data_IF_451925695203
#
_entry.id   IF_451925695203
#
_cell.length_a   1.000
_cell.length_b   1.000
_cell.length_c   1.000
_cell.angle_alpha   90.00
_cell.angle_beta   90.00
_cell.angle_gamma   90.00
#
_symmetry.space_group_name_H-M   'P 1'
#
loop_
_entity.id
_entity.type
_entity.pdbx_description
1 polymer ?
#
# COMPACT_ATOMS: atom_id res chain seq x y z
N UNK A 1 -20.67 5.79 -1.46
CA UNK A 1 -19.50 4.75 -1.82
C UNK A 1 -19.63 4.03 -0.71
N UNK A 2 -19.62 2.48 -1.01
CA UNK A 2 -19.85 1.92 -0.12
C UNK A 2 -18.58 0.70 0.00
N UNK A 3 -17.57 1.42 0.60
CA UNK A 3 -15.95 0.92 1.15
C UNK A 3 -16.32 -0.42 1.82
N UNK A 4 -15.26 -1.75 1.35
CA UNK A 4 -15.35 -2.98 2.32
C UNK A 4 -15.63 -2.58 3.95
N UNK A 5 -15.93 -3.46 4.60
CA UNK A 5 -15.69 -3.37 6.17
C UNK A 5 -15.29 -5.34 6.60
N UNK A 6 -14.73 -4.65 7.42
CA UNK A 6 -13.91 -6.38 8.32
C UNK A 6 -14.90 -6.16 9.74
N UNK A 7 -15.95 -6.59 10.25
CA UNK A 7 -16.34 -6.63 11.28
C UNK A 7 -16.78 -5.24 11.59
N UNK A 8 -17.39 -4.64 11.05
CA UNK A 8 -17.78 -3.01 11.00
C UNK A 8 -16.83 -2.34 10.90
N UNK A 9 -15.05 -2.25 10.81
CA UNK A 9 -14.14 -1.48 10.63
C UNK A 9 -14.18 -1.44 9.16
N UNK A 10 -13.73 0.20 8.93
CA UNK A 10 -13.40 0.37 8.11
C UNK A 10 -11.58 0.03 7.28
N UNK A 11 -11.81 -0.41 6.08
CA UNK A 11 -10.46 -1.43 5.33
C UNK A 11 -9.75 -0.40 4.43
N UNK A 12 -8.76 0.24 4.75
CA UNK A 12 -7.95 0.19 3.60
C UNK A 12 -6.40 0.06 3.13
N UNK A 13 -5.67 -0.25 1.82
CA UNK A 13 -4.57 -1.24 1.62
C UNK A 13 -3.52 0.34 1.18
N UNK A 14 -2.45 -0.05 1.48
CA UNK A 14 -1.33 1.06 1.24
C UNK A 14 -0.91 0.17 0.91
N UNK A 15 -0.33 0.52 -0.37
CA UNK A 15 1.04 0.21 -1.17
C UNK A 15 1.91 0.68 -1.18
N UNK A 16 3.50 0.48 -0.90
CA UNK A 16 4.50 1.29 -1.14
C UNK A 16 5.05 0.45 -2.51
N UNK A 17 5.29 1.83 -3.37
CA UNK A 17 6.03 1.32 -4.39
C UNK A 17 7.38 2.41 -3.94
N UNK A 18 8.52 1.60 -5.02
CA UNK A 18 9.98 2.16 -5.19
C UNK A 18 10.52 2.22 -6.58
N UNK A 19 11.38 3.03 -6.93
CA UNK A 19 12.22 2.78 -8.17
C UNK A 19 13.05 1.75 -7.93
N UNK A 20 13.26 0.67 -8.67
CA UNK A 20 14.36 -0.94 -8.20
C UNK A 20 15.56 0.03 -8.42
N UNK A 21 16.66 -1.24 -8.36
CA UNK A 21 18.15 -0.98 -8.99
C UNK A 21 18.49 -0.28 -10.19
N UNK A 22 17.03 -0.50 -11.19
CA UNK A 22 17.70 -0.03 -12.01
C UNK A 22 16.47 1.33 -13.07
N UNK A 23 16.26 1.74 -11.55
CA UNK A 23 15.50 2.62 -11.83
C UNK A 23 14.31 3.00 -12.53
N UNK A 24 13.05 1.59 -12.21
CA UNK A 24 12.04 1.31 -12.65
C UNK A 24 10.81 0.81 -11.65
N UNK A 25 9.57 1.55 -11.52
CA UNK A 25 8.90 1.19 -10.58
C UNK A 25 8.26 0.11 -10.27
N UNK A 26 8.33 -0.15 -8.81
CA UNK A 26 8.19 -1.68 -8.47
C UNK A 26 7.82 -1.65 -7.06
N UNK A 27 6.10 -2.71 -7.24
CA UNK A 27 5.96 -2.71 -5.75
C UNK A 27 6.00 -3.57 -4.91
N UNK A 28 6.56 -2.73 -3.48
CA UNK A 28 7.43 -3.18 -2.65
C UNK A 28 6.87 -3.88 -1.68
N UNK A 29 5.84 -3.74 -1.25
CA UNK A 29 4.93 -4.16 -0.34
C UNK A 29 3.41 -3.85 -0.57
N UNK A 30 2.37 -4.61 -0.25
CA UNK A 30 0.67 -4.28 0.04
C UNK A 30 0.67 -4.42 1.41
N UNK A 31 -0.18 -3.54 2.14
CA UNK A 31 -0.92 -4.31 3.65
C UNK A 31 -2.25 -3.75 3.63
N UNK A 32 -3.11 -4.33 4.22
CA UNK A 32 -4.36 -3.63 4.82
C UNK A 32 -4.31 -3.51 6.28
N UNK A 33 -5.08 -2.15 6.42
CA UNK A 33 -5.76 -1.47 7.50
C UNK A 33 -6.49 -1.39 7.57
N UNK A 34 -7.10 -2.57 9.12
CA UNK A 34 -8.27 -2.28 9.41
C UNK A 34 -8.09 -1.26 10.66
N UNK A 35 -9.05 0.16 10.52
CA UNK A 35 -9.63 0.37 11.74
C UNK A 35 -9.60 -0.07 12.66
N UNK A 36 -9.30 0.36 14.11
CA UNK A 36 -9.90 0.40 15.60
C UNK A 36 -10.68 0.80 15.43
N UNK A 37 -11.40 0.31 16.75
CA UNK A 37 -12.83 0.01 16.84
C UNK A 37 -14.10 1.05 17.06
N UNK A 38 -13.04 2.41 17.05
CA UNK A 38 -13.48 3.57 17.67
C UNK A 38 -13.35 4.72 16.80
N UNK A 39 -12.74 4.63 15.19
CA UNK A 39 -12.14 5.51 14.82
C UNK A 39 -12.48 5.42 13.30
N UNK A 40 -12.89 6.31 12.46
CA UNK A 40 -12.98 6.45 11.06
C UNK A 40 -11.85 6.20 10.10
N UNK A 41 -10.79 6.19 10.91
CA UNK A 41 -9.47 6.56 10.20
C UNK A 41 -8.23 5.06 11.01
N UNK A 42 -7.77 4.14 9.60
CA UNK A 42 -6.77 3.17 10.01
C UNK A 42 -5.68 3.56 10.32
N UNK A 43 -5.38 4.49 11.34
CA UNK A 43 -4.16 4.44 12.16
C UNK A 43 -3.76 3.63 12.77
N UNK A 44 -2.87 2.91 12.96
CA UNK A 44 -2.25 2.00 13.31
C UNK A 44 -2.20 2.46 15.02
N UNK A 45 -1.24 3.54 15.20
CA UNK A 45 -1.10 4.48 16.38
C UNK A 45 -2.61 4.25 16.94
N UNK A 46 -3.56 4.15 16.85
CA UNK A 46 -5.03 4.11 17.51
C UNK A 46 -5.45 3.24 17.46
N UNK A 47 -4.86 1.75 17.64
CA UNK A 47 -5.76 1.03 17.51
C UNK A 47 -6.13 -0.24 16.16
N UNK A 48 -5.32 0.35 15.30
CA UNK A 48 -5.48 0.27 13.92
C UNK A 48 -5.01 -1.97 14.03
N UNK A 49 -5.15 -2.77 13.25
CA UNK A 49 -4.58 -3.83 12.63
C UNK A 49 -4.00 -3.77 11.49
N UNK A 50 -2.77 -4.35 11.20
CA UNK A 50 -2.21 -4.67 9.73
C UNK A 50 -2.69 -6.22 9.53
N UNK A 51 -3.31 -6.48 8.27
CA UNK A 51 -3.56 -7.77 7.98
C UNK A 51 -2.30 -8.14 6.71
N UNK A 52 -2.59 -9.03 5.87
CA UNK A 52 -2.42 -9.31 4.51
C UNK A 52 -3.24 -9.00 4.01
N UNK A 53 -3.37 -8.57 2.53
CA UNK A 53 -4.11 -7.99 1.64
C UNK A 53 -5.13 -9.45 1.63
N UNK A 54 -4.43 -10.81 1.61
CA UNK A 54 -5.21 -11.97 1.27
C UNK A 54 -6.45 -12.39 2.12
N UNK A 55 -5.72 -12.26 3.35
CA UNK A 55 -6.50 -12.30 4.89
C UNK A 55 -7.29 -11.28 4.99
N UNK A 56 -7.27 -10.07 4.59
CA UNK A 56 -8.28 -9.09 4.67
C UNK A 56 -9.15 -9.23 3.38
N UNK A 57 -9.10 -9.53 2.38
CA UNK A 57 -10.06 -9.71 1.35
C UNK A 57 -10.81 -10.83 1.89
N UNK A 58 -10.35 -12.47 1.91
CA UNK A 58 -10.97 -13.68 2.79
C UNK A 58 -11.70 -13.06 3.83
N UNK A 59 -11.86 -12.19 4.74
CA UNK A 59 -12.37 -11.74 5.92
C UNK A 59 -13.59 -10.68 5.18
N UNK A 60 -13.12 -10.07 4.40
CA UNK A 60 -14.16 -8.83 3.31
C UNK A 60 -15.64 -9.88 2.96
N UNK A 61 -16.68 -8.70 2.72
CA UNK A 61 -18.38 -9.00 1.56
C UNK A 61 -18.06 -9.51 0.89
N UNK A 62 -16.67 -8.94 0.06
CA UNK A 62 -16.77 -9.04 -1.61
C UNK A 62 -16.90 -10.45 -2.27
N UNK A 63 -16.68 -10.45 -3.76
CA UNK A 63 -17.70 -11.64 -4.52
C UNK A 63 -16.03 -12.62 -4.74
N UNK A 64 -15.97 -13.99 -4.65
CA UNK A 64 -14.71 -14.59 -4.44
C UNK A 64 -13.99 -14.50 -5.70
N UNK A 65 -14.38 -13.93 -6.87
CA UNK A 65 -13.56 -13.39 -8.15
C UNK A 65 -13.45 -12.39 -7.85
N UNK A 66 -13.48 -11.51 -7.02
CA UNK A 66 -12.96 -10.62 -6.91
C UNK A 66 -11.98 -9.97 -5.71
N UNK A 67 -12.32 -11.03 -4.45
CA UNK A 67 -10.77 -11.82 -3.97
C UNK A 67 -10.05 -12.46 -4.77
N UNK A 68 -10.06 -13.19 -5.74
CA UNK A 68 -9.11 -13.64 -6.10
C UNK A 68 -8.10 -12.81 -6.94
N UNK A 69 -8.61 -11.26 -7.86
CA UNK A 69 -8.26 -10.95 -8.84
C UNK A 69 -7.44 -9.75 -7.97
N UNK A 70 -8.15 -9.12 -7.25
CA UNK A 70 -7.98 -7.86 -5.86
C UNK A 70 -6.35 -7.84 -5.69
N UNK A 71 -5.96 -8.50 -5.64
CA UNK A 71 -4.49 -8.43 -5.07
C UNK A 71 -3.34 -7.60 -6.76
N UNK A 72 -3.44 -8.54 -7.06
CA UNK A 72 -2.86 -8.04 -9.03
C UNK A 72 -3.29 -6.88 -9.40
N UNK A 73 -4.90 -6.55 -9.03
CA UNK A 73 -5.52 -5.32 -9.78
C UNK A 73 -5.19 -4.02 -9.06
N UNK A 74 -4.45 -4.35 -7.68
CA UNK A 74 -4.00 -3.56 -6.50
C UNK A 74 -2.66 -2.92 -6.88
N UNK A 75 -2.16 -3.94 -7.16
CA UNK A 75 -0.12 -3.93 -7.69
C UNK A 75 -0.34 -2.72 -9.26
N UNK A 76 -1.12 -3.23 -9.83
CA UNK A 76 -1.69 -2.79 -11.02
C UNK A 76 -1.56 -1.45 -11.10
N UNK A 77 -2.96 -1.11 -10.12
CA UNK A 77 -3.38 0.63 -9.87
C UNK A 77 -2.35 1.23 -8.93
N UNK A 78 -1.38 0.57 -8.34
CA UNK A 78 -0.38 1.02 -7.89
C UNK A 78 0.86 1.71 -8.51
N UNK A 79 1.23 0.98 -9.54
CA UNK A 79 2.44 0.68 -10.70
C UNK A 79 1.54 1.96 -11.62
N UNK A 80 0.56 2.33 -12.37
CA UNK A 80 -0.59 2.78 -12.86
C UNK A 80 -0.49 4.42 -12.24
N UNK A 81 -0.58 4.55 -11.54
CA UNK A 81 -0.29 5.55 -10.36
C UNK A 81 0.46 6.57 -10.21
N UNK A 82 1.61 5.26 -9.79
CA UNK A 82 2.79 6.32 -9.87
C UNK A 82 3.90 6.41 -11.49
N UNK A 83 3.59 5.81 -11.95
CA UNK A 83 4.05 6.37 -13.70
C UNK A 83 2.97 7.49 -13.97
N UNK A 84 1.94 7.45 -13.92
CA UNK A 84 1.33 8.60 -13.73
C UNK A 84 1.26 10.24 -13.32
N UNK A 85 1.91 9.76 -11.90
CA UNK A 85 2.13 10.51 -11.26
C UNK A 85 3.45 11.76 -11.62
N UNK A 86 4.03 10.51 -12.01
CA UNK A 86 6.10 11.14 -12.77
C UNK A 86 5.80 11.32 -13.78
N UNK A 87 4.73 10.97 -14.73
CA UNK A 87 4.68 11.76 -16.17
C UNK A 87 3.73 13.41 -16.11
N UNK A 88 2.81 13.23 -14.89
CA UNK A 88 2.32 14.54 -14.38
C UNK A 88 3.27 15.35 -13.97
N UNK A 89 4.01 15.10 -12.94
CA UNK A 89 4.33 16.01 -12.17
C UNK A 89 6.45 16.38 -12.45
N UNK A 90 6.47 17.54 -12.65
CA UNK A 90 8.14 17.77 -13.12
C UNK A 90 9.02 17.50 -11.62
N UNK A 91 8.61 16.66 -11.36
CA UNK A 91 9.54 16.51 -10.04
C UNK A 91 9.89 15.06 -9.66
N UNK A 92 11.05 15.05 -9.31
CA UNK A 92 11.63 13.48 -9.02
C UNK A 92 11.15 12.58 -7.72
N UNK A 93 10.43 11.56 -8.17
CA UNK A 93 9.87 10.73 -7.13
C UNK A 93 10.89 9.23 -7.36
N UNK A 94 11.36 8.86 -5.73
CA UNK A 94 11.92 7.36 -5.73
C UNK A 94 10.80 6.70 -5.25
N UNK A 95 10.09 7.16 -4.45
CA UNK A 95 9.16 6.51 -3.54
C UNK A 95 7.62 6.88 -3.51
N UNK A 96 6.86 6.01 -3.83
CA UNK A 96 5.41 6.62 -3.10
C UNK A 96 4.54 5.66 -2.08
N UNK A 97 4.04 6.48 -1.23
CA UNK A 97 2.97 5.46 -0.32
C UNK A 97 1.26 5.74 -0.92
N UNK A 98 0.75 5.05 -1.64
CA UNK A 98 -0.73 4.58 -2.16
C UNK A 98 -1.30 3.96 -1.32
N UNK A 99 -2.72 4.73 -0.76
CA UNK A 99 -3.22 4.37 -0.34
C UNK A 99 -4.62 3.84 -1.06
N UNK A 100 -5.46 2.95 -1.09
CA UNK A 100 -6.54 2.42 -1.81
C UNK A 100 -7.51 1.66 -1.08
N UNK A 101 -8.73 2.12 -1.20
CA UNK A 101 -9.84 1.31 -1.13
C UNK A 101 -10.51 0.44 -1.93
N UNK A 102 -11.05 -0.57 -1.54
CA UNK A 102 -11.94 -1.69 -2.38
C UNK A 102 -13.59 -1.10 -1.68
N UNK A 103 -14.77 -1.30 -2.75
CA UNK A 103 -15.77 -1.14 -2.44
C UNK A 103 -16.60 -2.30 -2.64
N UNK A 104 -17.72 -2.35 -2.26
CA UNK A 104 -18.62 -3.85 -2.25
C UNK A 104 -18.26 -4.50 -3.14
N UNK A 105 -18.29 -3.87 -4.21
CA UNK A 105 -18.65 -4.61 -5.98
C UNK A 105 -17.60 -5.10 -6.19
N UNK A 106 -16.21 -4.69 -5.20
CA UNK A 106 -15.09 -5.27 -5.55
C UNK A 106 -13.90 -3.96 -6.52
N UNK A 107 -14.60 -3.14 -7.11
CA UNK A 107 -14.13 -1.71 -7.77
C UNK A 107 -12.70 -1.25 -6.54
N UNK A 108 -11.69 -1.03 -7.08
CA UNK A 108 -10.51 -0.41 -6.23
C UNK A 108 -10.75 1.33 -6.67
N UNK A 109 -10.31 1.81 -5.95
CA UNK A 109 -9.75 3.34 -5.57
C UNK A 109 -8.89 3.90 -5.13
N UNK A 110 -8.61 4.95 -5.47
CA UNK A 110 -7.62 6.17 -4.56
C UNK A 110 -7.85 6.26 -4.01
N UNK A 111 -7.16 6.46 -2.76
CA UNK A 111 -7.75 7.22 -1.64
C UNK A 111 -6.61 8.93 -1.52
N UNK A 112 -5.38 8.50 -1.29
CA UNK A 112 -4.28 9.47 -1.22
C UNK A 112 -2.81 8.89 -1.82
N UNK A 113 -1.85 9.80 -2.28
CA UNK A 113 -0.66 9.29 -2.12
C UNK A 113 0.28 10.30 -1.95
N UNK A 114 1.24 9.43 -1.53
CA UNK A 114 2.21 10.14 -0.36
C UNK A 114 3.51 10.11 -0.54
N UNK A 115 4.15 11.75 -1.12
CA UNK A 115 5.71 11.18 -1.73
C UNK A 115 6.82 11.10 -0.47
N UNK A 116 6.78 11.00 0.82
CA UNK A 116 7.42 10.75 1.61
C UNK A 116 6.99 10.15 2.74
N UNK A 117 6.28 8.29 2.43
CA UNK A 117 5.64 7.34 3.11
C UNK A 117 6.24 7.43 4.61
N UNK A 118 5.56 7.57 5.86
CA UNK A 118 5.68 7.20 7.30
C UNK A 118 6.63 5.74 7.59
N UNK A 119 7.80 5.91 8.05
CA UNK A 119 8.49 4.15 8.44
C UNK A 119 7.93 3.76 9.39
N UNK A 120 7.30 4.43 10.48
CA UNK A 120 6.86 3.88 11.44
C UNK A 120 5.21 3.40 11.19
N UNK A 121 4.45 3.45 10.23
CA UNK A 121 3.12 2.84 10.06
C UNK A 121 2.59 1.69 10.03
N UNK A 122 3.84 1.25 9.48
CA UNK A 122 3.67 -0.42 8.63
C UNK A 122 4.35 -1.17 9.07
N UNK A 123 5.46 -1.01 10.30
CA UNK A 123 6.00 -2.16 11.10
C UNK A 123 5.26 -3.03 11.56
N UNK A 124 5.58 -4.48 11.52
CA UNK A 124 5.03 -5.54 12.32
C UNK A 124 5.98 -5.14 14.00
N UNK A 125 4.66 -5.51 14.50
CA UNK A 125 5.41 -5.18 16.32
C UNK A 125 6.63 -6.11 16.48
N UNK A 126 6.43 -7.00 16.04
CA UNK A 126 8.11 -7.68 16.22
C UNK A 126 8.50 -8.04 14.93
N UNK A 127 9.45 -6.78 14.26
CA UNK A 127 10.44 -6.44 13.78
C UNK A 127 11.91 -7.33 14.61
N UNK A 128 11.96 -8.49 14.60
CA UNK A 128 12.75 -8.89 14.43
C UNK A 128 14.17 -8.32 13.82
N UNK A 129 15.09 -8.10 14.26
CA UNK A 129 16.05 -7.35 13.70
C UNK A 129 16.88 -7.37 12.00
N UNK A 130 15.99 -8.06 11.02
CA UNK A 130 16.20 -7.53 10.19
C UNK A 130 15.89 -6.53 9.36
N UNK A 131 16.58 -6.06 7.97
CA UNK A 131 16.10 -5.00 7.17
C UNK A 131 15.20 -4.79 6.87
N UNK A 132 14.60 -3.93 6.91
CA UNK A 132 12.85 -3.72 5.93
C UNK A 132 13.42 -3.79 4.27
N UNK A 133 12.22 -4.57 3.56
CA UNK A 133 12.10 -4.25 2.41
C UNK A 133 12.05 -2.85 1.41
N UNK A 134 11.78 -2.03 1.92
CA UNK A 134 11.48 -0.29 1.89
C UNK A 134 12.89 0.03 2.17
N UNK A 135 13.38 -0.08 3.45
CA UNK A 135 15.09 0.82 3.58
C UNK A 135 16.08 0.17 2.20
N UNK A 136 16.12 -1.22 2.41
CA UNK A 136 16.54 -2.13 1.30
C UNK A 136 16.56 -1.44 -0.58
N UNK A 137 15.35 -0.82 -0.66
CA UNK A 137 14.62 -1.09 -2.11
C UNK A 137 15.22 0.81 -2.11
N UNK A 138 15.34 1.70 -1.10
CA UNK A 138 15.49 2.94 -1.13
C UNK A 138 17.23 2.94 -1.29
N UNK A 139 17.99 1.95 -0.94
CA UNK A 139 19.47 2.41 -0.89
C UNK A 139 19.60 1.76 -2.60
N UNK A 140 18.82 0.55 -3.05
CA UNK A 140 19.46 0.33 -3.91
C UNK A 140 19.16 1.30 -5.36
N UNK A 141 17.49 2.18 -5.15
CA UNK A 141 17.32 3.36 -5.98
C UNK A 141 18.50 4.29 -6.24
N UNK A 142 19.38 4.76 -4.75
CA UNK A 142 20.12 5.50 -4.32
C UNK A 142 21.51 4.73 -5.05
N UNK A 143 21.71 3.73 -5.45
CA UNK A 143 22.98 3.24 -5.98
C UNK A 143 22.82 3.64 -7.51
N UNK A 144 21.59 3.26 -8.23
CA UNK A 144 21.34 3.68 -9.56
C UNK A 144 21.39 4.67 -9.90
N UNK A 145 21.15 5.81 -8.81
CA UNK A 145 21.33 7.00 -9.16
C UNK A 145 23.15 8.10 -9.47
N UNK A 146 23.74 6.80 -8.07
CA UNK A 146 25.16 7.53 -8.38
C UNK A 146 25.86 6.59 -9.67
N UNK A 147 25.10 5.84 -9.90
CA UNK A 147 25.78 4.63 -11.12
C UNK A 147 26.59 3.93 -10.44
N UNK A 148 26.28 3.43 -9.36
CA UNK A 148 26.66 2.20 -8.42
C UNK A 148 26.40 0.61 -9.01
#
# INVERSE_FOLDING_TARGET
MDLIRINRRNVDFRALVHKDKNGKWAVTSVVARIAGGNHFVSNLARGGTLSSVKDALAMSSIPLSSKQTAPARMNQAALDIAHGLEAAIPYHFGELGIDLAIDTSGRIWLLEVNSKPSKGENAPLNADSKVRPSAVRLVQYCQYLTGL
#
